data_IF_778219860957
#
_entry.id   IF_778219860957
#
_cell.length_a   1.000
_cell.length_b   1.000
_cell.length_c   1.000
_cell.angle_alpha   90.00
_cell.angle_beta   90.00
_cell.angle_gamma   90.00
#
_symmetry.space_group_name_H-M   'P 1'
#
loop_
_entity.id
_entity.type
_entity.pdbx_description
1 polymer ?
#
# COMPACT_ATOMS: atom_id res chain seq x y z
N UNK A 1 -1.81 9.43 6.78
CA UNK A 1 -2.27 9.17 5.74
C UNK A 1 -1.15 7.50 5.66
N UNK A 2 0.14 7.57 6.22
CA UNK A 2 0.99 6.58 5.99
C UNK A 2 0.82 4.80 7.00
N UNK A 3 0.88 5.33 8.20
CA UNK A 3 0.06 4.87 8.82
C UNK A 3 -0.77 4.02 8.90
N UNK A 4 -1.69 4.62 8.40
CA UNK A 4 -3.50 4.02 8.46
C UNK A 4 -3.34 3.28 7.08
N UNK A 5 -2.40 3.48 5.68
CA UNK A 5 -2.45 2.77 4.72
C UNK A 5 -1.47 1.37 5.07
N UNK A 6 -0.71 1.62 5.40
CA UNK A 6 0.60 0.76 6.14
C UNK A 6 0.24 -0.17 6.47
N UNK A 7 -0.57 -0.09 7.95
CA UNK A 7 -1.13 -0.69 9.03
C UNK A 7 -2.52 -1.75 8.20
N UNK A 8 -3.08 -1.09 7.45
CA UNK A 8 -3.96 -1.90 7.04
C UNK A 8 -3.12 -2.90 5.60
N UNK A 9 -2.30 -2.44 4.85
CA UNK A 9 -1.28 -3.22 4.28
C UNK A 9 -0.60 -4.38 5.35
N UNK A 10 -0.19 -4.13 5.79
CA UNK A 10 0.69 -4.86 7.25
C UNK A 10 -0.75 -5.87 7.35
N UNK A 11 -1.89 -5.59 7.74
CA UNK A 11 -3.10 -6.70 8.26
C UNK A 11 -3.12 -7.63 7.00
N UNK A 12 -3.55 -6.99 6.05
CA UNK A 12 -3.51 -7.87 4.56
C UNK A 12 -2.40 -8.64 4.24
N UNK A 13 -1.72 -8.36 4.32
CA UNK A 13 -0.45 -8.88 3.77
C UNK A 13 0.29 -9.76 4.48
N UNK A 14 0.26 -9.55 6.04
CA UNK A 14 0.40 -11.08 7.02
C UNK A 14 -0.44 -12.10 7.17
N UNK A 15 -1.93 -11.65 6.79
CA UNK A 15 -2.64 -13.31 6.91
C UNK A 15 -2.62 -14.02 5.48
N UNK A 16 -1.98 -13.42 4.22
CA UNK A 16 -1.08 -14.10 3.08
C UNK A 16 0.29 -14.60 3.44
N UNK A 17 1.19 -13.85 3.78
CA UNK A 17 2.58 -14.51 4.56
C UNK A 17 2.41 -15.65 5.70
N UNK A 18 1.53 -15.25 6.17
CA UNK A 18 1.30 -16.11 7.75
C UNK A 18 0.68 -17.26 7.64
N UNK A 19 -0.07 -17.48 6.68
CA UNK A 19 -0.91 -18.91 6.73
C UNK A 19 -1.81 -19.05 5.82
N UNK A 20 -2.62 -18.34 4.88
CA UNK A 20 -3.12 -17.79 3.73
C UNK A 20 -2.56 -17.57 2.24
N UNK A 21 -1.32 -18.25 2.34
CA UNK A 21 -0.70 -18.04 0.87
C UNK A 21 -1.24 -19.40 -0.20
N UNK A 22 -1.44 -20.50 0.17
CA UNK A 22 -2.24 -20.91 -0.69
C UNK A 22 -3.39 -20.79 -0.92
N UNK A 23 -4.47 -20.57 -0.02
CA UNK A 23 -5.37 -19.81 -0.40
C UNK A 23 -5.47 -18.67 -1.32
N UNK A 24 -4.51 -17.98 -1.45
CA UNK A 24 -4.45 -16.52 -2.04
C UNK A 24 -3.76 -16.96 -3.49
N UNK A 25 -2.84 -17.87 -3.52
CA UNK A 25 -2.39 -18.95 -4.80
C UNK A 25 -3.82 -19.58 -5.62
N UNK A 26 -4.59 -19.98 -4.81
CA UNK A 26 -5.60 -21.06 -5.35
C UNK A 26 -6.76 -19.77 -6.06
N UNK A 27 -6.79 -18.57 -5.19
CA UNK A 27 -7.69 -17.51 -6.02
C UNK A 27 -6.69 -16.52 -7.20
N UNK A 28 -5.66 -16.76 -6.72
CA UNK A 28 -4.68 -15.64 -8.35
C UNK A 28 -5.32 -16.88 -9.45
N UNK A 29 -5.28 -17.81 -9.04
CA UNK A 29 -4.92 -19.22 -9.88
C UNK A 29 -6.37 -19.22 -10.99
N UNK A 30 -7.53 -18.94 -10.03
CA UNK A 30 -9.04 -18.90 -10.70
C UNK A 30 -9.64 -17.99 -11.16
N UNK A 31 -8.85 -16.64 -11.09
CA UNK A 31 -8.61 -15.59 -12.00
C UNK A 31 -7.69 -15.60 -13.66
N UNK A 32 -7.14 -16.71 -13.25
CA UNK A 32 -6.07 -16.91 -14.85
C UNK A 32 -4.93 -16.42 -14.77
N UNK A 33 -4.48 -16.21 -13.62
CA UNK A 33 -3.24 -15.25 -13.76
C UNK A 33 -2.18 -16.48 -12.76
N UNK A 34 -0.82 -16.84 -13.30
CA UNK A 34 0.12 -17.37 -12.80
C UNK A 34 0.04 -17.52 -10.81
N UNK A 35 0.19 -18.60 -10.23
CA UNK A 35 0.23 -18.50 -9.02
C UNK A 35 1.01 -17.57 -8.23
N UNK A 36 2.21 -18.01 -8.95
CA UNK A 36 3.73 -17.22 -8.81
C UNK A 36 3.46 -15.32 -8.65
N UNK A 37 2.31 -14.68 -9.31
CA UNK A 37 2.02 -13.50 -8.70
C UNK A 37 1.47 -13.31 -7.51
N UNK A 38 0.75 -14.16 -7.12
CA UNK A 38 -0.03 -14.12 -5.51
C UNK A 38 1.11 -13.86 -4.63
N UNK A 39 2.61 -14.53 -5.02
CA UNK A 39 3.89 -14.20 -3.91
C UNK A 39 3.86 -12.51 -4.05
N UNK A 40 4.33 -12.04 -5.09
CA UNK A 40 4.44 -10.89 -5.29
C UNK A 40 3.31 -9.99 -4.62
N UNK A 41 2.36 -10.43 -4.93
CA UNK A 41 1.40 -9.72 -4.49
C UNK A 41 0.90 -9.41 -3.03
N UNK A 42 1.46 -10.58 -2.41
CA UNK A 42 1.70 -10.96 -0.67
C UNK A 42 2.32 -9.72 -0.23
N UNK A 43 3.59 -10.18 -1.25
CA UNK A 43 5.20 -9.60 -0.93
C UNK A 43 5.07 -7.98 -0.47
N UNK A 44 4.47 -7.57 -1.84
CA UNK A 44 4.19 -6.49 -2.18
C UNK A 44 2.86 -5.61 -1.10
N UNK A 45 2.10 -5.79 -0.28
CA UNK A 45 1.26 -5.15 0.52
C UNK A 45 2.53 -5.51 2.21
N UNK A 46 2.63 -7.26 2.34
CA UNK A 46 3.10 -6.78 3.62
C UNK A 46 4.72 -6.27 3.81
N UNK A 47 5.47 -6.39 3.17
CA UNK A 47 6.61 -5.43 2.64
C UNK A 47 6.63 -4.02 2.40
N UNK A 48 5.76 -3.65 1.14
CA UNK A 48 5.28 -2.46 1.11
C UNK A 48 4.58 -1.99 2.21
N UNK A 49 4.05 -2.00 2.75
CA UNK A 49 2.95 -1.95 4.14
C UNK A 49 3.87 -1.42 5.25
N UNK A 50 4.99 -2.27 5.23
CA UNK A 50 6.48 -1.75 6.45
C UNK A 50 6.89 -0.85 6.30
N UNK A 51 7.59 -0.78 4.71
CA UNK A 51 8.14 0.35 3.80
C UNK A 51 7.74 1.59 4.27
N UNK A 52 5.90 1.59 3.53
CA UNK A 52 5.28 2.68 3.85
C UNK A 52 5.18 2.98 5.26
N UNK A 53 5.21 2.14 6.43
CA UNK A 53 5.23 2.79 7.41
C UNK A 53 6.46 3.45 8.06
N UNK A 54 7.15 3.10 8.42
CA UNK A 54 9.17 3.26 8.21
C UNK A 54 9.41 4.53 7.47
N UNK A 55 9.32 4.66 6.47
CA UNK A 55 9.72 6.18 5.50
C UNK A 55 10.89 5.84 4.89
N UNK A 56 11.13 4.47 4.47
CA UNK A 56 12.05 4.50 3.83
C UNK A 56 11.45 4.18 2.10
N UNK A 57 12.12 4.49 1.00
CA UNK A 57 11.86 4.22 -0.32
C UNK A 57 10.22 4.84 -0.20
N UNK A 58 9.71 5.65 -0.13
CA UNK A 58 7.41 5.63 0.31
C UNK A 58 7.03 5.66 -1.29
N UNK A 59 7.67 6.46 -1.94
CA UNK A 59 7.54 6.55 -3.14
C UNK A 59 7.04 5.13 -3.95
N UNK A 60 8.13 4.46 -3.73
CA UNK A 60 8.21 3.02 -4.46
C UNK A 60 7.47 1.72 -3.93
N UNK A 61 7.62 1.94 -2.72
CA UNK A 61 6.88 0.94 -2.00
C UNK A 61 5.42 1.64 -2.25
N UNK A 62 4.80 3.05 -2.35
CA UNK A 62 3.54 3.74 -2.88
C UNK A 62 3.03 2.99 -3.68
N UNK A 63 3.89 3.15 -4.85
CA UNK A 63 3.68 2.98 -6.48
C UNK A 63 3.10 1.02 -6.68
N UNK A 64 4.32 0.20 -5.30
CA UNK A 64 3.98 -1.15 -5.56
C UNK A 64 2.32 -1.26 -5.00
N UNK A 65 2.52 -0.95 -3.73
CA UNK A 65 0.61 -0.69 -3.45
C UNK A 65 -0.11 -0.42 -4.51
N UNK A 66 -0.04 0.55 -4.98
CA UNK A 66 -1.27 1.36 -5.75
C UNK A 66 -0.96 0.44 -7.47
N UNK A 67 -0.04 -0.22 -7.59
CA UNK A 67 -0.15 -1.45 -9.01
C UNK A 67 -1.02 -2.65 -8.22
N UNK A 68 -1.25 -2.92 -7.56
CA UNK A 68 -1.22 -4.39 -6.49
C UNK A 68 -2.90 -4.20 -6.19
N UNK A 69 -3.24 -3.08 -5.60
CA UNK A 69 -4.67 -2.56 -5.91
C UNK A 69 -5.40 -2.66 -6.92
N UNK A 70 -4.57 -1.59 -8.28
CA UNK A 70 -5.31 -1.77 -9.30
C UNK A 70 -5.39 -3.01 -9.97
N UNK A 71 -4.47 -3.66 -9.60
CA UNK A 71 -4.74 -5.21 -10.19
C UNK A 71 -5.79 -6.06 -9.61
N UNK A 72 -6.28 -5.83 -8.28
CA UNK A 72 -7.30 -6.49 -7.39
C UNK A 72 -8.33 -5.85 -7.81
N UNK A 73 -8.41 -4.44 -7.84
CA UNK A 73 -9.49 -3.69 -8.47
C UNK A 73 -10.28 -4.73 -9.74
N UNK A 74 -9.32 -4.38 -11.11
CA UNK A 74 -9.39 -5.25 -12.41
C UNK A 74 -10.08 -6.51 -12.73
N UNK A 75 -8.90 -7.39 -11.45
CA UNK A 75 -9.56 -8.62 -11.41
C UNK A 75 -10.48 -9.27 -10.29
N UNK A 76 -10.03 -8.69 -9.42
CA UNK A 76 -11.36 -9.19 -8.39
C UNK A 76 -12.90 -8.40 -8.30
N UNK A 77 -12.50 -7.31 -8.01
CA UNK A 77 -13.77 -6.28 -7.64
C UNK A 77 -14.89 -5.68 -8.74
N UNK A 78 -14.20 -5.64 -10.04
CA UNK A 78 -14.68 -4.64 -11.25
C UNK A 78 -16.44 -5.30 -11.60
N UNK A 79 -16.33 -6.48 -11.38
CA UNK A 79 -17.75 -6.96 -11.85
C UNK A 79 -18.67 -7.25 -10.60
N UNK A 80 -18.46 -6.49 -9.17
CA UNK A 80 -18.98 -6.34 -8.26
C UNK A 80 -19.56 -4.83 -7.90
N UNK A 81 -19.10 -4.21 -8.88
CA UNK A 81 -19.66 -2.57 -8.49
C UNK A 81 -18.97 -1.75 -7.50
N UNK A 82 -19.26 -0.56 -7.86
CA UNK A 82 -18.48 0.53 -6.75
C UNK A 82 -19.07 -0.13 -5.49
N UNK A 83 -20.42 0.14 -4.84
CA UNK A 83 -20.99 -0.23 -3.70
C UNK A 83 -21.67 -1.62 -3.49
N UNK A 84 -21.68 -2.76 -4.63
CA UNK A 84 -21.93 -3.62 -4.26
C UNK A 84 -21.16 -4.47 -3.06
N UNK A 85 -21.53 -5.82 -2.66
CA UNK A 85 -21.32 -6.49 -1.69
C UNK A 85 -19.33 -6.62 -2.05
N UNK A 86 -18.41 -6.72 -0.89
CA UNK A 86 -17.34 -7.26 -1.78
C UNK A 86 -17.29 -6.40 -3.17
N UNK A 87 -17.69 -5.37 -3.22
CA UNK A 87 -17.35 -3.44 -4.01
C UNK A 87 -15.53 -3.49 -3.65
N UNK A 88 -15.50 -2.31 -5.03
CA UNK A 88 -13.97 -2.05 -5.05
C UNK A 88 -13.70 -0.67 -4.27
N UNK A 89 -14.85 -0.22 -3.58
CA UNK A 89 -14.85 1.31 -3.05
C UNK A 89 -13.50 0.99 -1.87
N UNK A 90 -13.19 0.04 -1.04
CA UNK A 90 -12.19 -0.44 -0.31
C UNK A 90 -10.56 -0.19 -1.02
N UNK A 91 -10.44 -1.22 -2.11
CA UNK A 91 -9.17 -1.18 -2.64
C UNK A 91 -9.18 0.22 -3.69
N UNK A 92 -9.63 0.76 -3.67
CA UNK A 92 -10.40 2.37 -4.89
C UNK A 92 -9.20 3.18 -3.69
N UNK A 93 -9.90 3.29 -2.10
CA UNK A 93 -9.45 4.30 -1.55
C UNK A 93 -8.18 4.22 -0.88
N UNK A 94 -7.74 2.57 -0.59
CA UNK A 94 -6.27 2.47 -0.84
C UNK A 94 -5.67 2.98 -2.16
N UNK A 95 -5.93 2.79 -2.90
CA UNK A 95 -5.21 2.97 -4.26
C UNK A 95 -5.06 4.44 -4.44
N UNK A 96 -5.96 5.31 -4.17
CA UNK A 96 -5.85 6.94 -4.07
C UNK A 96 -5.11 6.82 -3.27
N UNK A 97 -4.95 6.49 -1.76
CA UNK A 97 -4.11 7.08 -0.63
C UNK A 97 -2.74 6.41 -1.31
N UNK A 98 -2.59 5.32 -1.82
CA UNK A 98 -1.18 4.83 -2.13
C UNK A 98 -0.53 5.95 -3.46
N UNK A 99 -1.51 6.25 -4.41
CA UNK A 99 -1.26 7.17 -5.50
C UNK A 99 -0.66 8.43 -4.80
N UNK A 100 -1.97 9.12 -3.88
CA UNK A 100 -1.00 10.44 -3.06
C UNK A 100 0.53 10.30 -2.66
N UNK A 101 0.90 9.47 -2.22
CA UNK A 101 1.97 8.98 -1.18
C UNK A 101 3.12 8.98 -2.30
N UNK A 102 2.75 8.80 -3.70
CA UNK A 102 3.38 8.44 -4.81
C UNK A 102 3.81 9.81 -4.98
N UNK A 103 3.42 10.63 -5.37
CA UNK A 103 3.41 12.07 -5.70
C UNK A 103 3.88 13.00 -4.74
N UNK A 104 3.01 13.17 -3.07
CA UNK A 104 3.37 13.78 -1.96
C UNK A 104 4.53 13.18 -1.13
N UNK A 105 5.17 12.14 -1.55
CA UNK A 105 6.18 10.98 -0.41
C UNK A 105 5.88 11.10 0.75
N UNK A 106 6.46 10.94 1.46
CA UNK A 106 6.50 10.25 2.64
C UNK A 106 6.41 11.22 3.98
N UNK A 107 6.48 12.78 3.97
CA UNK A 107 6.05 13.54 4.31
C UNK A 107 7.41 14.05 5.68
N UNK A 108 7.43 15.04 6.83
CA UNK A 108 8.51 15.47 7.28
C UNK A 108 8.59 14.67 8.61
N UNK A 109 8.16 13.88 8.69
CA UNK A 109 7.93 12.76 10.05
C UNK A 109 8.58 11.59 9.18
N UNK A 110 8.93 11.08 8.42
CA UNK A 110 9.51 9.93 7.90
C UNK A 110 10.76 9.93 7.80
N UNK A 111 12.03 8.69 8.06
CA UNK A 111 13.45 8.64 7.51
C UNK A 111 13.59 8.55 6.74
N UNK A 112 13.13 9.05 5.43
CA UNK A 112 13.39 9.79 3.99
C UNK A 112 13.73 11.13 4.62
N UNK A 113 13.27 11.85 5.07
CA UNK A 113 13.07 13.35 5.81
C UNK A 113 14.76 13.75 6.19
N UNK A 114 15.34 12.45 7.00
CA UNK A 114 16.83 12.36 7.66
C UNK A 114 17.70 12.43 6.25
N UNK A 115 17.42 11.61 5.61
CA UNK A 115 18.34 11.24 4.17
C UNK A 115 18.38 12.62 3.40
N UNK A 116 17.07 13.24 3.50
CA UNK A 116 17.24 14.30 2.22
C UNK A 116 17.66 15.52 2.85
N UNK A 117 18.21 15.64 4.03
CA UNK A 117 19.05 17.10 4.29
C UNK A 117 18.13 18.62 4.44
N UNK A 118 16.61 18.38 4.42
CA UNK A 118 15.91 19.38 4.84
C UNK A 118 16.07 19.80 6.29
N UNK A 119 16.48 20.31 6.55
CA UNK A 119 16.54 21.40 7.83
C UNK A 119 15.25 21.47 7.88
N UNK A 120 14.33 21.49 10.11
CA UNK A 120 13.60 21.95 9.72
C UNK A 120 13.75 22.74 10.56
N UNK A 121 14.16 24.21 9.92
CA UNK A 121 13.73 25.37 10.24
C UNK A 121 12.73 25.63 10.68
N UNK A 122 12.44 24.73 12.63
CA UNK A 122 11.62 25.26 12.85
C UNK A 122 12.11 26.56 13.78
N UNK A 123 12.95 27.33 13.33
CA UNK A 123 13.19 28.80 14.12
C UNK A 123 11.85 28.95 14.79
N UNK A 124 11.95 28.61 16.10
CA UNK A 124 10.46 29.25 16.92
C UNK A 124 9.96 30.96 16.38
N UNK A 125 8.88 31.12 15.79
CA UNK A 125 8.74 32.27 16.03
C UNK A 125 8.02 33.03 16.93
N UNK A 126 8.64 33.05 18.11
CA UNK A 126 8.62 33.93 19.55
C UNK A 126 9.22 34.71 18.52
N UNK A 127 8.27 36.32 19.01
CA UNK A 127 8.07 37.68 18.95
C UNK A 127 6.98 38.08 18.10
N UNK A 128 6.00 38.98 18.85
CA UNK A 128 5.96 39.90 20.07
C UNK A 128 5.17 39.89 20.45
#
# INVERSE_FOLDING_TARGET
>A
MRIALGAVMIGHGSQKVFGGMQNHVHMVSSLGLPGWMAYLSAGAEFFGGILVIVGLLTRFAALAILINMSVAIWKVHWKNGLLGQGGYQFPLALAAIAFALTFFGAGPIALDSLRRGVGSGWSGRAKK
#
